data_IF_984028420825
#
_entry.id   IF_984028420825
#
_cell.length_a   1.000
_cell.length_b   1.000
_cell.length_c   1.000
_cell.angle_alpha   90.00
_cell.angle_beta   90.00
_cell.angle_gamma   90.00
#
_symmetry.space_group_name_H-M   'P 1'
#
loop_
_entity.id
_entity.type
_entity.pdbx_description
1 polymer ?
#
# COMPACT_ATOMS: atom_id res chain seq x y z
N UNK A 1 -31.15 33.02 13.40
CA UNK A 1 -31.69 31.56 13.49
C UNK A 1 -30.80 31.02 14.19
N UNK A 2 -30.99 30.58 15.05
CA UNK A 2 -30.09 29.48 15.69
C UNK A 2 -30.38 27.92 15.19
N UNK A 3 -30.06 26.92 14.40
CA UNK A 3 -30.53 25.81 13.89
C UNK A 3 -29.48 24.46 14.07
N UNK A 4 -29.49 24.00 15.56
CA UNK A 4 -29.03 22.98 16.48
C UNK A 4 -29.53 21.73 15.81
N UNK A 5 -28.38 21.13 15.35
CA UNK A 5 -28.40 19.41 14.76
C UNK A 5 -28.18 18.46 16.45
N UNK A 6 -29.21 17.92 16.11
CA UNK A 6 -29.35 16.72 17.25
C UNK A 6 -28.35 16.04 17.20
N UNK A 7 -27.59 15.43 18.56
CA UNK A 7 -26.59 14.05 18.19
C UNK A 7 -27.20 13.02 18.13
N UNK A 8 -27.39 12.49 17.03
CA UNK A 8 -28.61 10.91 16.82
C UNK A 8 -28.35 10.21 15.36
N UNK A 9 -27.46 10.59 14.79
CA UNK A 9 -27.08 9.56 13.01
C UNK A 9 -26.30 9.97 12.28
N UNK A 10 -24.79 9.38 13.00
CA UNK A 10 -24.03 9.03 12.54
C UNK A 10 -23.38 7.69 12.11
N UNK A 11 -24.12 6.83 11.65
CA UNK A 11 -24.08 5.50 11.09
C UNK A 11 -23.18 6.15 9.73
N UNK A 12 -21.64 6.13 9.81
CA UNK A 12 -21.26 6.23 8.59
C UNK A 12 -19.69 5.56 9.07
N UNK A 13 -19.25 4.52 8.80
CA UNK A 13 -17.70 4.32 9.08
C UNK A 13 -16.72 4.47 8.09
N UNK A 14 -17.72 5.58 7.55
CA UNK A 14 -16.50 6.09 6.36
C UNK A 14 -15.44 7.34 7.21
N UNK A 15 -15.98 7.87 8.12
CA UNK A 15 -15.29 8.71 8.49
C UNK A 15 -13.54 9.28 8.52
N UNK A 16 -13.00 7.80 8.71
CA UNK A 16 -11.36 8.37 8.95
C UNK A 16 -11.16 8.31 7.04
N UNK A 17 -11.14 7.61 6.18
CA UNK A 17 -11.10 7.53 5.07
C UNK A 17 -10.97 9.28 4.61
N UNK A 18 -11.92 9.41 4.54
CA UNK A 18 -12.46 10.61 3.55
C UNK A 18 -11.78 12.10 4.29
N UNK A 19 -11.26 11.80 5.92
CA UNK A 19 -10.41 13.48 6.34
C UNK A 19 -9.09 12.81 5.53
N UNK A 20 -8.52 11.94 5.71
CA UNK A 20 -7.54 11.33 4.69
C UNK A 20 -7.18 11.75 3.56
N UNK A 21 -8.48 11.23 2.60
CA UNK A 21 -8.25 11.43 1.33
C UNK A 21 -8.29 13.11 1.17
N UNK A 22 -8.87 13.65 1.89
CA UNK A 22 -9.59 15.18 2.13
C UNK A 22 -8.21 15.98 2.33
N UNK A 23 -7.20 15.87 3.43
CA UNK A 23 -5.69 16.12 3.76
C UNK A 23 -4.69 15.92 2.68
N UNK A 24 -4.66 14.71 1.92
CA UNK A 24 -3.91 14.41 0.45
C UNK A 24 -4.21 14.98 -0.81
N UNK A 25 -5.67 15.12 -0.41
CA UNK A 25 -6.01 16.66 -1.85
C UNK A 25 -5.83 17.92 -1.42
N UNK A 26 -6.09 18.39 -0.53
CA UNK A 26 -5.91 19.92 -0.19
C UNK A 26 -3.62 20.26 -0.61
N UNK A 27 -2.95 18.90 0.18
CA UNK A 27 -1.80 19.39 0.41
C UNK A 27 -0.71 19.00 -1.34
N UNK A 28 -1.57 18.22 -1.87
CA UNK A 28 -0.55 17.27 -2.89
C UNK A 28 -1.68 16.69 -4.58
N UNK A 29 -2.49 17.89 -4.95
CA UNK A 29 -2.96 17.63 -6.15
C UNK A 29 -1.91 18.05 -7.09
N UNK A 30 -0.94 17.16 -7.59
CA UNK A 30 -0.66 17.25 -8.95
C UNK A 30 -0.74 15.79 -9.84
N UNK A 31 -1.82 15.59 -9.96
CA UNK A 31 -2.17 14.46 -11.17
C UNK A 31 -1.86 12.84 -11.11
N UNK A 32 -0.81 12.49 -9.62
CA UNK A 32 -0.44 11.78 -9.25
C UNK A 32 -0.79 10.93 -8.18
N UNK A 33 -0.98 9.40 -8.01
CA UNK A 33 -2.03 8.88 -7.05
C UNK A 33 -0.69 8.04 -6.17
N UNK A 34 -1.22 7.49 -4.64
CA UNK A 34 -0.16 6.46 -4.82
C UNK A 34 -1.29 5.72 -3.95
N UNK A 35 -0.83 4.28 -4.49
CA UNK A 35 -1.36 2.84 -3.85
C UNK A 35 -0.81 2.57 -2.54
N UNK A 36 -1.48 2.20 -1.79
CA UNK A 36 -1.40 1.65 -0.40
C UNK A 36 -1.40 0.51 0.06
N UNK A 37 -0.78 -0.72 0.05
CA UNK A 37 -1.25 -2.13 -0.39
C UNK A 37 -1.06 -2.21 1.47
N UNK A 38 -2.05 -2.50 2.02
CA UNK A 38 -2.48 -3.40 3.28
C UNK A 38 -1.99 -4.51 3.80
N UNK A 39 -1.09 -4.89 4.22
CA UNK A 39 -0.10 -6.37 4.42
C UNK A 39 -0.57 -6.94 5.51
N UNK A 40 -1.41 -7.60 5.52
CA UNK A 40 -1.89 -8.40 6.68
C UNK A 40 -1.83 -10.14 6.08
N UNK A 41 -2.33 -11.29 7.24
CA UNK A 41 -2.45 -12.16 6.84
C UNK A 41 -2.59 -12.72 5.90
N UNK A 42 -1.89 -13.98 4.82
CA UNK A 42 -2.01 -14.17 3.60
C UNK A 42 -2.62 -13.16 2.48
N UNK A 43 -2.69 -11.86 2.58
CA UNK A 43 -2.34 -11.32 1.61
C UNK A 43 -1.43 -11.60 0.21
N UNK A 44 -0.59 -11.81 0.81
CA UNK A 44 0.62 -12.40 -0.46
C UNK A 44 -0.56 -13.64 -1.67
N UNK A 45 -1.41 -13.88 -1.12
CA UNK A 45 -2.12 -14.98 -2.20
C UNK A 45 -3.23 -14.38 -2.95
N UNK A 46 -3.67 -13.13 -2.56
CA UNK A 46 -4.74 -12.63 -3.84
C UNK A 46 -4.49 -12.23 -4.79
N UNK A 47 -5.04 -12.32 -5.87
CA UNK A 47 -4.83 -11.90 -7.12
C UNK A 47 -4.94 -10.69 -7.33
N UNK A 48 -6.18 -9.75 -6.59
CA UNK A 48 -6.70 -8.51 -6.99
C UNK A 48 -5.76 -7.45 -6.16
N UNK A 49 -4.68 -8.17 -4.99
CA UNK A 49 -3.41 -7.49 -4.91
C UNK A 49 -2.34 -7.50 -5.99
N UNK A 50 -1.72 -8.58 -6.68
CA UNK A 50 -1.27 -8.78 -7.79
C UNK A 50 -1.72 -7.43 -8.57
N UNK A 51 -2.93 -7.55 -9.56
CA UNK A 51 -3.35 -6.79 -10.24
C UNK A 51 -3.19 -4.90 -9.99
N UNK A 52 -3.64 -5.12 -8.56
CA UNK A 52 -3.82 -3.69 -8.86
C UNK A 52 -2.13 -3.05 -8.35
N UNK A 53 -1.49 -4.13 -7.81
CA UNK A 53 0.28 -3.20 -7.89
C UNK A 53 0.44 -3.14 -9.38
N UNK A 54 0.08 -4.10 -10.23
CA UNK A 54 0.90 -4.11 -11.63
C UNK A 54 0.31 -2.78 -12.41
N UNK A 55 -1.19 -2.99 -12.05
CA UNK A 55 -1.89 -1.24 -12.61
C UNK A 55 -1.40 0.02 -12.04
N UNK A 56 -0.82 0.10 -10.72
CA UNK A 56 0.31 1.09 -10.35
C UNK A 56 1.11 1.28 -11.03
N UNK A 57 2.06 0.42 -11.06
CA UNK A 57 3.41 0.46 -11.49
C UNK A 57 3.81 0.86 -12.84
N UNK A 58 2.81 0.22 -13.74
CA UNK A 58 3.14 0.29 -15.05
C UNK A 58 2.62 1.88 -15.82
N UNK A 59 3.60 2.49 -16.22
CA UNK A 59 3.14 3.49 -17.16
C UNK A 59 2.78 3.39 -18.41
N UNK A 60 1.32 3.86 -18.57
CA UNK A 60 0.31 3.81 -19.75
C UNK A 60 0.49 5.33 -20.33
N UNK A 61 0.16 5.35 -21.26
CA UNK A 61 0.01 6.27 -22.90
C UNK A 61 -1.19 7.24 -21.64
N UNK A 62 -2.56 6.65 -21.52
CA UNK A 62 -4.17 7.44 -20.56
C UNK A 62 -3.74 7.24 -18.99
N UNK A 63 -2.70 6.54 -18.57
CA UNK A 63 -2.59 6.27 -17.30
C UNK A 63 -1.05 6.13 -16.61
N UNK A 64 -0.92 7.98 -15.63
CA UNK A 64 0.23 7.68 -15.84
C UNK A 64 0.83 6.55 -14.51
N UNK A 65 1.62 5.89 -13.85
CA UNK A 65 1.96 5.02 -12.97
C UNK A 65 1.87 5.80 -11.33
N UNK A 66 1.23 5.41 -10.41
CA UNK A 66 1.63 5.49 -9.49
C UNK A 66 2.71 5.54 -8.42
N UNK A 67 2.39 6.07 -7.54
CA UNK A 67 3.54 5.82 -6.09
C UNK A 67 3.36 4.77 -5.65
N UNK A 68 4.04 3.69 -5.22
CA UNK A 68 3.77 2.73 -4.06
C UNK A 68 4.27 2.10 -2.56
N UNK A 69 3.64 1.87 -1.63
CA UNK A 69 3.76 2.20 -0.40
C UNK A 69 3.08 0.72 -0.23
N UNK A 70 4.08 -0.23 0.83
CA UNK A 70 3.62 -1.34 1.90
C UNK A 70 3.45 -0.89 3.11
N UNK A 71 1.88 -1.13 3.88
CA UNK A 71 1.86 -0.88 5.07
C UNK A 71 1.82 -2.31 5.77
N UNK A 72 2.71 -3.01 6.68
CA UNK A 72 2.51 -3.76 7.58
C UNK A 72 1.08 -4.10 8.23
N UNK A 73 0.48 -5.09 8.37
CA UNK A 73 -0.61 -5.01 9.35
C UNK A 73 -0.24 -5.27 10.96
N UNK A 74 -0.92 -5.00 12.18
CA UNK A 74 -0.04 -6.47 13.23
C UNK A 74 -0.91 -7.63 13.03
N UNK A 75 -1.96 -8.09 12.03
CA UNK A 75 -2.28 -9.42 11.55
C UNK A 75 -0.72 -10.05 10.37
N UNK A 76 -0.04 -9.42 10.61
CA UNK A 76 1.10 -9.65 9.14
C UNK A 76 1.61 -11.10 10.26
N UNK A 77 2.26 -12.61 9.86
CA UNK A 77 2.90 -13.18 11.26
C UNK A 77 4.50 -12.67 11.63
N UNK A 78 5.22 -11.78 10.66
CA UNK A 78 6.28 -11.03 10.68
C UNK A 78 6.09 -9.56 11.38
N UNK A 79 4.79 -8.85 12.06
CA UNK A 79 4.79 -7.65 11.97
C UNK A 79 5.50 -6.82 12.98
N UNK A 80 6.04 -7.81 14.39
CA UNK A 80 7.04 -7.37 15.16
C UNK A 80 8.34 -7.78 15.15
N UNK A 81 8.75 -8.13 13.82
CA UNK A 81 10.08 -8.55 13.37
C UNK A 81 10.58 -7.32 12.66
N UNK A 82 12.31 -7.30 12.54
CA UNK A 82 13.38 -6.35 12.12
C UNK A 82 12.97 -6.31 10.85
N UNK A 83 13.18 -5.67 9.88
CA UNK A 83 12.75 -5.50 8.30
C UNK A 83 13.80 -6.90 8.00
N UNK A 84 14.86 -7.01 8.06
CA UNK A 84 16.08 -7.86 7.71
C UNK A 84 15.45 -9.02 8.00
N UNK A 85 14.66 -9.43 9.07
CA UNK A 85 14.55 -10.74 9.33
C UNK A 85 13.08 -11.24 9.15
N UNK A 86 12.44 -10.40 8.18
CA UNK A 86 11.19 -10.54 7.16
C UNK A 86 11.40 -11.08 6.30
N UNK A 87 10.68 -12.28 6.66
CA UNK A 87 10.20 -13.23 5.54
C UNK A 87 9.89 -12.99 4.23
N UNK A 88 10.37 -12.50 2.61
CA UNK A 88 10.04 -11.64 1.76
C UNK A 88 8.93 -13.15 0.95
N UNK A 89 8.84 -14.31 1.43
CA UNK A 89 7.49 -14.32 0.88
C UNK A 89 6.26 -14.66 1.26
N UNK A 90 6.43 -13.96 2.32
CA UNK A 90 4.96 -13.15 3.00
C UNK A 90 4.46 -11.89 2.31
N UNK A 91 4.84 -11.11 1.75
CA UNK A 91 4.74 -10.19 0.78
C UNK A 91 4.44 -10.18 -0.20
N UNK A 92 3.30 -9.37 -0.77
CA UNK A 92 2.69 -9.69 -2.18
C UNK A 92 3.92 -10.00 -3.17
N UNK A 93 4.32 -10.95 -4.23
CA UNK A 93 5.33 -11.23 -4.67
C UNK A 93 5.29 -10.09 -5.72
N UNK A 94 4.68 -9.42 -6.27
CA UNK A 94 4.89 -8.41 -6.84
C UNK A 94 5.95 -7.09 -6.49
N UNK A 95 5.14 -6.49 -5.67
CA UNK A 95 5.72 -5.35 -3.90
C UNK A 95 6.66 -6.21 -3.83
N UNK A 96 7.08 -7.24 -3.09
CA UNK A 96 8.86 -7.56 -3.00
C UNK A 96 9.63 -7.71 -3.85
N UNK A 97 9.46 -7.53 -5.18
CA UNK A 97 10.39 -7.27 -6.50
C UNK A 97 10.53 -5.75 -6.33
N UNK A 98 9.97 -4.64 -5.69
CA UNK A 98 9.97 -3.89 -6.28
C UNK A 98 10.23 -3.19 -4.68
N UNK A 99 10.73 -3.74 -4.08
CA UNK A 99 11.17 -3.24 -2.53
C UNK A 99 12.82 -2.89 -2.38
N UNK A 100 13.77 -3.66 -3.25
CA UNK A 100 15.22 -4.06 -2.88
C UNK A 100 15.56 -2.61 -3.66
N UNK A 101 17.31 -2.90 -4.03
CA UNK A 101 18.28 -1.76 -5.22
C UNK A 101 18.58 -0.72 -3.94
N UNK A 102 18.81 0.19 -4.90
CA UNK A 102 19.52 1.22 -4.13
C UNK A 102 18.69 2.14 -3.93
N UNK A 103 17.82 2.06 -5.33
CA UNK A 103 16.57 3.21 -5.38
C UNK A 103 15.40 2.20 -5.69
N UNK A 104 15.00 1.78 -4.77
CA UNK A 104 13.54 1.19 -4.80
C UNK A 104 12.46 2.06 -5.14
N UNK A 105 11.58 1.81 -6.05
CA UNK A 105 10.31 2.15 -6.57
C UNK A 105 9.15 1.60 -4.99
N UNK A 106 9.19 0.98 -4.39
CA UNK A 106 8.07 0.61 -3.31
C UNK A 106 9.34 0.44 -2.24
N UNK A 107 8.24 0.33 -1.06
CA UNK A 107 8.72 0.99 0.27
C UNK A 107 7.72 -0.31 1.36
N UNK A 108 7.95 -0.96 2.59
CA UNK A 108 7.81 -1.43 3.17
C UNK A 108 7.71 -0.50 4.80
N UNK A 109 6.74 -0.74 5.68
CA UNK A 109 6.69 0.37 6.52
C UNK A 109 5.73 -0.69 7.71
N UNK A 110 6.27 -0.30 9.08
CA UNK A 110 4.76 -0.98 9.70
C UNK A 110 3.49 -0.45 9.93
N UNK A 111 2.62 -0.62 10.40
CA UNK A 111 1.15 0.08 10.80
C UNK A 111 1.69 0.58 11.84
N UNK A 112 1.38 2.13 11.99
CA UNK A 112 1.48 2.61 13.25
C UNK A 112 0.21 2.26 14.33
N UNK A 113 0.28 1.88 15.59
CA UNK A 113 -0.51 1.81 17.00
C UNK A 113 -1.35 2.94 17.52
N UNK A 114 -0.55 3.84 17.05
CA UNK A 114 -0.91 5.62 17.42
C UNK A 114 -0.05 6.65 16.53
N UNK A 115 -0.95 8.04 16.42
CA UNK A 115 -0.82 8.50 15.45
C UNK A 115 -0.97 8.32 14.10
N UNK A 116 -1.69 7.77 13.68
CA UNK A 116 -1.71 6.89 12.23
C UNK A 116 -1.55 8.14 11.16
N UNK A 117 -2.45 8.95 10.89
CA UNK A 117 -2.05 10.27 10.37
C UNK A 117 -0.57 10.90 9.85
N UNK A 118 -0.20 11.26 11.26
CA UNK A 118 1.05 11.85 11.48
C UNK A 118 2.47 10.74 11.24
N UNK A 119 2.07 9.54 10.84
CA UNK A 119 3.03 8.84 10.66
C UNK A 119 3.04 7.81 9.17
N UNK A 120 1.59 8.31 8.66
CA UNK A 120 1.39 7.35 7.79
C UNK A 120 1.93 8.37 6.67
N UNK A 121 1.38 9.96 6.86
CA UNK A 121 1.32 10.44 5.62
C UNK A 121 2.92 10.75 5.28
N UNK A 122 3.75 10.95 5.79
CA UNK A 122 5.06 11.29 5.50
C UNK A 122 5.45 10.21 4.26
N UNK A 123 5.38 8.77 4.83
CA UNK A 123 5.52 7.67 3.52
C UNK A 123 4.68 7.41 2.74
N UNK A 124 3.63 7.99 2.74
CA UNK A 124 2.71 8.06 1.62
C UNK A 124 3.16 9.51 0.18
N UNK A 125 3.59 10.56 0.87
CA UNK A 125 4.25 11.46 0.56
C UNK A 125 6.04 10.92 -0.36
N UNK A 126 6.85 10.27 0.62
CA UNK A 126 7.66 9.27 -0.13
C UNK A 126 7.80 8.57 -0.87
N UNK A 127 6.36 7.23 -0.98
CA UNK A 127 6.12 7.06 -1.99
C UNK A 127 5.84 7.40 -3.39
N UNK A 128 5.14 8.69 -3.08
CA UNK A 128 4.68 9.64 -4.43
C UNK A 128 5.86 10.14 -4.92
N UNK A 129 6.73 10.75 -4.07
CA UNK A 129 8.20 10.91 -4.53
C UNK A 129 9.22 9.88 -5.56
N UNK A 130 8.83 8.90 -4.76
CA UNK A 130 9.78 7.92 -5.18
C UNK A 130 9.65 7.15 -7.27
N UNK A 131 8.69 7.21 -7.22
CA UNK A 131 7.43 7.28 -8.65
C UNK A 131 8.39 7.72 -9.38
N UNK A 132 8.97 8.60 -9.28
CA UNK A 132 9.74 9.72 -10.54
C UNK A 132 11.22 9.39 -10.67
N UNK A 133 11.36 8.88 -9.17
CA UNK A 133 13.26 8.46 -9.30
C UNK A 133 13.51 7.21 -10.11
N UNK A 134 12.72 6.24 -9.86
CA UNK A 134 13.04 4.86 -10.49
C UNK A 134 12.24 4.61 -11.67
N UNK A 135 13.33 4.84 -12.68
CA UNK A 135 12.57 5.12 -13.97
C UNK A 135 12.09 3.47 -14.30
N UNK A 136 12.40 2.02 -13.87
CA UNK A 136 12.02 0.85 -14.12
C UNK A 136 11.66 0.42 -12.99
N UNK A 137 10.39 0.42 -12.91
CA UNK A 137 9.71 -0.52 -11.71
C UNK A 137 9.73 -1.84 -12.05
N UNK A 138 9.36 -3.44 -11.36
CA UNK A 138 10.03 -4.45 -12.00
C UNK A 138 8.24 -5.02 -12.18
N UNK A 139 7.86 -4.65 -13.11
CA UNK A 139 6.14 -5.76 -13.71
C UNK A 139 6.61 -7.14 -14.19
N UNK A 140 8.09 -7.41 -14.00
CA UNK A 140 7.91 -9.21 -14.80
C UNK A 140 7.76 -10.39 -14.53
N UNK A 141 6.64 -10.20 -13.52
CA UNK A 141 5.69 -11.16 -13.21
C UNK A 141 4.61 -11.39 -13.86
N UNK A 142 4.13 -12.86 -14.60
CA UNK A 142 2.70 -13.23 -15.06
C UNK A 142 1.82 -12.55 -14.16
N UNK A 143 0.46 -12.06 -14.67
CA UNK A 143 -0.84 -11.69 -13.87
C UNK A 143 -1.39 -13.24 -13.08
N UNK A 144 -1.36 -12.60 -11.78
CA UNK A 144 -2.79 -13.89 -10.87
C UNK A 144 -3.78 -14.49 -11.74
N UNK A 145 -3.77 -15.31 -12.41
CA UNK A 145 -5.01 -15.85 -12.94
C UNK A 145 -6.22 -15.96 -11.76
N UNK A 146 -5.57 -16.72 -10.43
CA UNK A 146 -6.27 -16.98 -9.32
C UNK A 146 -5.82 -16.58 -8.54
N UNK A 147 -6.61 -16.54 -7.09
CA UNK A 147 -5.71 -16.51 -5.64
C UNK A 147 -4.92 -18.16 -5.52
N UNK A 148 -3.79 -17.57 -5.23
CA UNK A 148 -2.73 -18.18 -5.09
C UNK A 148 -3.00 -19.14 -3.32
N UNK A 149 -2.97 -19.97 -3.22
CA UNK A 149 -2.55 -20.95 -1.90
C UNK A 149 -1.57 -21.23 -1.26
N UNK A 150 -1.52 -21.43 -0.02
CA UNK A 150 -0.40 -21.91 0.31
C UNK A 150 -0.42 -21.25 2.47
N UNK A 151 0.10 -21.84 2.92
CA UNK A 151 0.31 -21.68 4.98
C UNK A 151 0.96 -20.43 4.62
N UNK A 152 0.07 -19.68 5.26
CA UNK A 152 -0.04 -18.09 5.37
C UNK A 152 1.28 -17.44 6.41
N UNK A 153 2.07 -19.03 6.57
CA UNK A 153 3.38 -18.38 7.77
C UNK A 153 4.28 -18.46 6.97
N UNK A 154 4.33 -19.47 6.04
CA UNK A 154 5.33 -20.20 5.29
C UNK A 154 5.98 -19.38 3.98
N UNK A 155 4.96 -18.18 3.70
CA UNK A 155 5.15 -17.33 2.22
C UNK A 155 4.85 -18.64 1.00
N UNK A 156 4.83 -17.41 0.19
CA UNK A 156 4.88 -18.55 -1.62
C UNK A 156 5.81 -19.30 -1.55
N UNK A 157 5.30 -20.38 -2.52
CA UNK A 157 6.62 -21.05 -2.73
C UNK A 157 7.02 -21.09 -4.12
N UNK A 158 8.47 -21.12 -4.75
CA UNK A 158 8.92 -21.05 -6.32
C UNK A 158 8.26 -22.11 -7.08
#
# INVERSE_FOLDING_TARGET
MDESVSPGDIHDENLPLDEIRRRIRDDHIADSVVTIVLIGRCTWQRKHVDWEISASIIDRPNNERCGVVGLLLPTHPDYDKWPKDRNPRLIPPRLARNIGGNDPFAAIYKWPRKRVSKRVIPKVHRAFLRKDKTPWPDDGLHLFRDNRSGDCHRGWQN
#
